data_IF_167880165261
#
_entry.id   IF_167880165261
#
_cell.length_a   1.000
_cell.length_b   1.000
_cell.length_c   1.000
_cell.angle_alpha   90.00
_cell.angle_beta   90.00
_cell.angle_gamma   90.00
#
_symmetry.space_group_name_H-M   'P 1'
#
loop_
_entity.id
_entity.type
_entity.pdbx_description
1 polymer ?
#
# COMPACT_ATOMS: atom_id res chain seq x y z
N UNK A 1 65.13 3.08 -17.71
CA UNK A 1 64.46 3.96 -17.89
C UNK A 1 63.63 2.70 -18.13
N UNK A 2 62.27 2.70 -17.53
CA UNK A 2 61.41 3.52 -17.06
C UNK A 2 60.19 3.32 -18.81
N UNK A 3 58.71 2.88 -18.24
CA UNK A 3 58.11 2.82 -16.76
C UNK A 3 56.64 2.22 -17.30
N UNK A 4 56.01 1.01 -16.64
CA UNK A 4 54.94 0.65 -16.35
C UNK A 4 53.97 1.89 -15.81
N UNK A 5 52.54 2.19 -16.79
CA UNK A 5 51.68 2.29 -15.70
C UNK A 5 50.30 1.71 -16.20
N UNK A 6 49.97 0.87 -15.67
CA UNK A 6 48.24 0.73 -15.47
C UNK A 6 47.52 1.45 -15.18
N UNK A 7 46.73 2.45 -16.46
CA UNK A 7 45.23 3.59 -15.76
C UNK A 7 44.25 2.93 -15.09
N UNK A 8 43.74 3.46 -14.18
CA UNK A 8 42.46 2.74 -12.89
C UNK A 8 41.29 3.47 -13.82
N UNK A 9 40.40 2.84 -13.98
CA UNK A 9 38.97 2.91 -13.63
C UNK A 9 38.28 3.93 -14.01
N UNK A 10 37.19 3.51 -15.34
CA UNK A 10 36.20 4.33 -15.56
C UNK A 10 34.99 3.48 -15.12
N UNK A 11 34.98 3.50 -13.96
CA UNK A 11 33.44 3.66 -13.23
C UNK A 11 32.88 4.82 -12.93
N UNK A 12 33.29 6.35 -13.18
CA UNK A 12 32.62 7.27 -12.44
C UNK A 12 30.66 7.84 -12.73
N UNK A 13 30.46 7.24 -14.40
CA UNK A 13 29.16 7.29 -14.89
C UNK A 13 28.21 6.51 -14.39
N UNK A 14 28.57 5.44 -14.30
CA UNK A 14 27.72 4.58 -13.42
C UNK A 14 27.06 4.86 -11.94
N UNK A 15 28.30 5.23 -11.14
CA UNK A 15 28.16 6.01 -10.19
C UNK A 15 27.25 7.19 -9.85
N UNK A 16 27.62 8.02 -10.57
CA UNK A 16 26.51 9.28 -10.61
C UNK A 16 25.31 8.48 -10.88
N UNK A 17 25.13 8.05 -12.24
CA UNK A 17 23.57 7.90 -12.61
C UNK A 17 22.98 6.77 -11.62
N UNK A 18 23.88 6.42 -10.87
CA UNK A 18 23.07 5.09 -9.72
C UNK A 18 22.50 6.10 -8.39
N UNK A 19 23.63 7.29 -8.25
CA UNK A 19 23.70 8.13 -6.97
C UNK A 19 22.72 9.37 -6.99
N UNK A 20 22.58 9.91 -8.76
CA UNK A 20 21.21 10.21 -9.17
C UNK A 20 19.99 9.90 -9.57
N UNK A 21 20.05 8.51 -9.34
CA UNK A 21 18.35 7.85 -9.78
C UNK A 21 18.64 7.66 -7.92
N UNK A 22 19.54 7.17 -6.97
CA UNK A 22 19.29 7.11 -5.34
C UNK A 22 18.55 8.71 -4.88
N UNK A 23 18.83 9.72 -5.31
CA UNK A 23 18.63 10.79 -5.22
C UNK A 23 17.41 11.04 -5.52
N UNK A 24 16.70 10.54 -6.51
CA UNK A 24 15.46 10.90 -7.39
C UNK A 24 14.22 9.61 -6.63
N UNK A 25 14.73 8.61 -6.49
CA UNK A 25 13.91 7.51 -5.88
C UNK A 25 15.23 6.31 -4.87
N UNK A 26 14.21 5.84 -4.47
CA UNK A 26 14.95 5.17 -3.11
C UNK A 26 14.57 5.58 -1.90
N UNK A 27 15.30 4.67 -0.74
CA UNK A 27 15.81 5.33 0.73
C UNK A 27 16.34 6.50 0.98
N UNK A 28 17.26 7.41 -0.39
CA UNK A 28 17.85 8.48 -0.26
C UNK A 28 17.04 9.68 -0.62
N UNK A 29 16.13 9.43 -1.54
CA UNK A 29 15.12 10.33 -1.20
C UNK A 29 14.13 11.14 -0.40
N UNK A 30 13.79 12.48 -0.75
CA UNK A 30 13.65 13.81 0.56
C UNK A 30 12.69 12.88 1.00
N UNK A 31 11.47 12.95 0.02
CA UNK A 31 10.04 12.16 0.59
C UNK A 31 10.52 10.87 1.96
N UNK A 32 11.42 9.83 1.70
CA UNK A 32 11.98 8.85 2.10
C UNK A 32 12.49 9.23 3.69
N UNK A 33 13.18 10.19 3.25
CA UNK A 33 13.97 10.64 4.58
C UNK A 33 13.29 11.36 5.93
N UNK A 34 12.48 12.45 5.11
CA UNK A 34 11.29 12.81 5.99
C UNK A 34 10.29 11.77 6.23
N UNK A 35 10.51 11.25 5.94
CA UNK A 35 9.22 10.04 6.63
C UNK A 35 9.82 9.51 7.56
N UNK A 36 11.11 8.56 7.68
CA UNK A 36 11.67 8.01 8.75
C UNK A 36 12.08 8.86 9.92
N UNK A 37 12.31 10.14 9.76
CA UNK A 37 12.41 11.60 10.74
C UNK A 37 10.94 11.45 11.42
N UNK A 38 9.89 11.68 10.70
CA UNK A 38 8.54 11.21 11.72
C UNK A 38 8.03 10.10 12.47
N UNK A 39 9.13 8.76 12.24
CA UNK A 39 9.17 7.72 12.70
C UNK A 39 9.61 8.06 14.54
N UNK A 40 8.59 8.07 15.60
CA UNK A 40 9.20 8.49 16.76
C UNK A 40 9.04 7.05 17.73
N UNK A 41 10.00 7.15 18.35
CA UNK A 41 9.91 6.24 19.52
C UNK A 41 8.60 5.87 20.98
N UNK A 42 7.46 6.88 20.55
CA UNK A 42 6.43 6.76 20.67
C UNK A 42 5.58 5.89 20.34
N UNK A 43 5.27 5.48 18.50
CA UNK A 43 5.07 5.30 17.26
C UNK A 43 5.48 3.76 17.63
N UNK A 44 6.73 3.54 18.36
CA UNK A 44 7.29 2.00 17.71
C UNK A 44 6.67 1.47 19.00
N UNK A 45 6.67 1.72 20.12
CA UNK A 45 6.24 1.50 21.49
C UNK A 45 4.75 0.62 20.95
N UNK A 46 4.05 2.11 20.74
CA UNK A 46 2.73 1.60 20.20
C UNK A 46 2.42 0.14 19.59
N UNK A 47 3.06 0.16 18.22
CA UNK A 47 3.37 -0.55 17.70
C UNK A 47 3.76 -1.98 18.09
N UNK A 48 4.35 -1.87 18.72
CA UNK A 48 4.71 -3.46 19.93
C UNK A 48 3.98 -3.91 20.52
N UNK A 49 3.09 -2.90 21.51
CA UNK A 49 2.12 -3.06 22.47
C UNK A 49 0.88 -3.50 21.89
N UNK A 50 0.34 -3.59 20.07
CA UNK A 50 -0.90 -3.73 19.61
C UNK A 50 -0.22 -4.83 18.87
N UNK A 51 0.88 -5.13 18.24
CA UNK A 51 1.18 -6.48 17.39
C UNK A 51 1.21 -7.67 19.33
N UNK A 52 1.76 -7.25 20.25
CA UNK A 52 1.67 -8.03 21.91
C UNK A 52 0.25 -9.03 21.78
N UNK A 53 -0.47 -7.82 21.61
CA UNK A 53 -1.50 -7.40 22.22
C UNK A 53 -2.66 -8.22 20.94
N UNK A 54 -2.58 -8.07 19.89
CA UNK A 54 -3.32 -8.51 18.98
C UNK A 54 -2.65 -10.41 18.83
N UNK A 55 -1.53 -10.78 18.72
CA UNK A 55 -1.37 -12.20 18.84
C UNK A 55 -1.83 -12.84 19.98
N UNK A 56 -1.47 -12.13 21.14
CA UNK A 56 -2.37 -13.00 21.98
C UNK A 56 -4.23 -12.93 21.90
N UNK A 57 -4.36 -12.39 21.57
CA UNK A 57 -5.96 -11.99 21.72
C UNK A 57 -6.32 -13.31 19.94
N UNK A 58 -5.48 -13.07 19.40
CA UNK A 58 -5.68 -14.52 18.30
C UNK A 58 -5.54 -15.37 18.69
N UNK A 59 -4.54 -15.91 19.74
CA UNK A 59 -4.31 -16.92 19.86
C UNK A 59 -5.51 -17.61 20.98
N UNK A 60 -5.39 -16.44 21.84
CA UNK A 60 -6.58 -16.74 22.99
C UNK A 60 -8.13 -17.24 22.52
N UNK A 61 -8.70 -16.32 20.97
CA UNK A 61 -9.80 -16.71 19.95
C UNK A 61 -9.64 -17.92 19.28
N UNK A 62 -8.63 -18.17 19.28
CA UNK A 62 -8.20 -19.85 18.48
C UNK A 62 -8.73 -20.93 18.64
N UNK A 63 -8.01 -20.56 19.75
CA UNK A 63 -8.20 -21.56 21.32
C UNK A 63 -9.89 -22.22 21.65
N UNK A 64 -10.34 -20.81 21.63
CA UNK A 64 -11.84 -21.05 22.11
C UNK A 64 -13.06 -21.31 20.86
N UNK A 65 -12.03 -21.16 19.92
CA UNK A 65 -13.08 -21.71 18.69
C UNK A 65 -12.75 -22.94 18.15
N UNK A 66 -11.50 -23.66 18.62
CA UNK A 66 -11.00 -25.18 18.22
C UNK A 66 -11.83 -26.00 19.14
N UNK A 67 -12.24 -25.32 20.50
CA UNK A 67 -13.05 -26.09 21.35
C UNK A 67 -14.24 -26.32 21.37
N UNK A 68 -14.69 -24.63 20.36
CA UNK A 68 -16.37 -25.38 19.79
C UNK A 68 -16.80 -26.15 18.62
N UNK A 69 -15.40 -26.06 18.05
CA UNK A 69 -15.53 -26.61 16.51
C UNK A 69 -16.42 -28.30 16.19
N UNK A 70 -17.45 -28.27 15.75
CA UNK A 70 -18.10 -29.16 15.30
C UNK A 70 -18.51 -29.13 13.60
N UNK A 71 -18.12 -30.74 13.72
CA UNK A 71 -18.63 -31.11 12.14
C UNK A 71 -20.00 -30.83 11.55
N UNK A 72 -20.89 -30.41 12.30
CA UNK A 72 -21.80 -29.91 11.73
C UNK A 72 -22.24 -28.68 10.81
N UNK A 73 -21.10 -27.71 11.56
CA UNK A 73 -21.24 -26.46 10.93
C UNK A 73 -20.20 -26.57 9.98
N UNK A 74 -19.76 -27.35 9.53
CA UNK A 74 -18.72 -27.17 8.49
C UNK A 74 -18.93 -26.20 7.04
N UNK A 75 -20.29 -26.60 6.43
CA UNK A 75 -20.54 -26.11 5.26
C UNK A 75 -20.62 -24.51 5.53
N UNK A 76 -20.81 -23.74 6.64
CA UNK A 76 -20.98 -22.52 6.79
C UNK A 76 -19.58 -22.29 7.38
N UNK A 77 -19.26 -22.46 8.34
CA UNK A 77 -17.26 -22.16 8.43
C UNK A 77 -16.87 -22.23 7.34
N UNK A 78 -17.34 -23.07 6.52
CA UNK A 78 -16.21 -22.94 4.75
C UNK A 78 -16.61 -21.50 4.34
N UNK A 79 -18.23 -21.75 4.11
CA UNK A 79 -18.37 -20.14 3.41
C UNK A 79 -18.34 -19.19 4.12
N UNK A 80 -18.22 -19.28 5.51
CA UNK A 80 -17.99 -17.93 6.37
C UNK A 80 -16.45 -17.79 6.05
N UNK A 81 -15.39 -18.47 5.71
CA UNK A 81 -13.81 -18.20 5.60
C UNK A 81 -13.78 -17.57 4.35
N UNK A 82 -14.17 -18.40 3.70
CA UNK A 82 -14.08 -17.73 1.52
C UNK A 82 -14.81 -16.43 2.03
N UNK A 83 -15.76 -15.88 2.67
CA UNK A 83 -16.55 -14.57 2.52
C UNK A 83 -16.05 -14.08 3.25
N UNK A 84 -15.27 -14.23 4.39
CA UNK A 84 -14.28 -13.32 5.42
C UNK A 84 -13.29 -13.44 4.43
N UNK A 85 -12.12 -13.77 3.51
CA UNK A 85 -10.94 -13.76 2.93
C UNK A 85 -11.45 -12.13 1.78
N UNK A 86 -12.49 -12.85 1.06
CA UNK A 86 -13.29 -12.29 0.01
C UNK A 86 -13.78 -10.45 0.15
N UNK A 87 -14.61 -9.97 1.79
CA UNK A 87 -14.73 -9.05 2.40
C UNK A 87 -13.68 -8.25 3.04
N UNK A 88 -11.98 -9.15 3.43
CA UNK A 88 -10.76 -8.61 4.04
C UNK A 88 -10.30 -7.86 2.25
N UNK A 89 -10.48 -8.77 1.32
CA UNK A 89 -9.64 -8.50 0.43
C UNK A 89 -10.82 -6.79 -0.05
N UNK A 90 -12.03 -7.01 -0.60
CA UNK A 90 -12.63 -6.08 -0.90
C UNK A 90 -12.31 -4.59 0.34
N UNK A 91 -12.23 -4.83 1.18
CA UNK A 91 -12.05 -3.85 2.54
C UNK A 91 -10.77 -3.01 2.01
N UNK A 92 -9.72 -4.00 2.02
CA UNK A 92 -8.28 -3.78 1.68
C UNK A 92 -8.27 -2.78 0.65
N UNK A 93 -8.96 -2.82 -0.94
CA UNK A 93 -9.10 -2.10 -1.95
C UNK A 93 -9.70 -1.00 -1.30
N UNK A 94 -11.09 -1.11 -0.94
CA UNK A 94 -12.25 0.24 -0.51
C UNK A 94 -10.75 1.69 0.34
N UNK A 95 -10.20 0.63 1.25
CA UNK A 95 -9.58 1.64 2.26
C UNK A 95 -8.10 2.31 1.17
N UNK A 96 -7.55 1.39 0.71
CA UNK A 96 -6.09 1.67 -0.31
C UNK A 96 -7.29 2.98 -1.57
N UNK A 97 -7.78 3.13 -1.88
CA UNK A 97 -9.17 3.78 -2.89
C UNK A 97 -9.41 4.64 -2.46
N UNK A 98 -9.85 4.78 -1.43
CA UNK A 98 -10.17 6.28 -0.06
C UNK A 98 -8.77 7.00 0.10
N UNK A 99 -7.57 6.17 0.58
CA UNK A 99 -6.63 6.81 0.69
C UNK A 99 -6.10 7.37 -0.32
N UNK A 100 -5.63 6.91 -1.36
CA UNK A 100 -5.54 7.33 -3.01
C UNK A 100 -5.83 8.51 -3.34
N UNK A 101 -7.68 8.86 -3.24
CA UNK A 101 -8.76 9.79 -3.98
C UNK A 101 -8.89 10.57 -3.08
N UNK A 102 -9.18 10.58 -1.49
CA UNK A 102 -9.65 11.72 -1.12
C UNK A 102 -8.49 11.48 0.40
N UNK A 103 -7.42 10.67 0.62
CA UNK A 103 -6.54 10.82 1.45
C UNK A 103 -5.77 12.35 1.39
N UNK A 104 -6.01 13.32 3.05
CA UNK A 104 -5.16 14.64 3.07
C UNK A 104 -4.32 13.81 4.17
N UNK A 105 -2.90 14.40 4.05
CA UNK A 105 -1.71 14.45 4.60
C UNK A 105 -2.05 15.33 6.23
N UNK A 106 -2.51 16.70 5.50
CA UNK A 106 -2.99 17.57 6.51
C UNK A 106 -3.98 16.66 7.71
N UNK A 107 -4.57 15.85 7.60
CA UNK A 107 -5.33 15.45 8.80
C UNK A 107 -4.24 14.97 9.80
N UNK A 108 -4.69 15.75 11.04
CA UNK A 108 -3.84 15.34 11.90
C UNK A 108 -4.12 13.84 12.62
N UNK A 109 -2.75 13.21 13.05
CA UNK A 109 -2.73 11.82 13.18
C UNK A 109 -3.31 10.86 12.38
N UNK A 110 -4.58 10.92 11.45
CA UNK A 110 -4.62 9.99 10.66
C UNK A 110 -3.54 10.19 8.79
N UNK A 111 -3.78 11.43 8.65
CA UNK A 111 -3.09 11.75 7.72
C UNK A 111 -1.32 11.19 7.43
N UNK A 112 -0.99 12.02 8.85
CA UNK A 112 1.00 11.44 8.69
C UNK A 112 0.87 10.18 9.40
N UNK A 113 0.25 9.47 9.64
CA UNK A 113 0.33 8.00 10.03
C UNK A 113 -0.05 7.08 9.20
N UNK A 114 -0.91 7.18 8.30
CA UNK A 114 -2.10 6.12 7.80
C UNK A 114 -1.61 6.64 6.41
N UNK A 115 -2.26 7.86 6.01
CA UNK A 115 -1.91 8.46 4.40
C UNK A 115 -0.64 8.69 3.94
N UNK A 116 -0.31 9.02 4.41
CA UNK A 116 1.89 9.26 4.11
C UNK A 116 2.02 8.34 3.50
N UNK A 117 2.23 6.81 4.58
CA UNK A 117 3.07 5.60 3.74
C UNK A 117 2.42 5.10 2.18
N UNK A 118 0.80 5.39 2.19
CA UNK A 118 0.43 4.88 0.42
C UNK A 118 1.38 6.30 -0.69
N UNK A 119 1.43 7.17 -0.23
CA UNK A 119 1.81 8.33 -0.88
C UNK A 119 2.84 8.01 -0.84
N UNK A 120 3.99 7.86 -0.43
CA UNK A 120 5.27 7.19 -0.41
C UNK A 120 5.33 5.78 -1.18
N UNK A 121 4.73 4.67 -1.28
CA UNK A 121 4.38 3.32 -1.53
C UNK A 121 4.37 3.64 -3.20
N UNK A 122 4.17 4.57 -3.38
CA UNK A 122 3.97 5.00 -5.10
C UNK A 122 4.75 5.66 -5.65
N UNK A 123 5.98 5.98 -4.62
CA UNK A 123 7.09 7.03 -5.25
C UNK A 123 7.75 5.89 -4.95
N UNK A 124 7.97 5.23 -4.08
CA UNK A 124 9.02 3.94 -3.72
C UNK A 124 8.04 2.87 -3.27
N UNK A 125 7.67 1.70 -4.40
CA UNK A 125 6.69 0.85 -4.04
C UNK A 125 7.75 -0.38 -3.51
N UNK A 126 9.36 -0.35 -3.57
CA UNK A 126 10.24 -1.49 -2.47
C UNK A 126 10.48 -0.73 -1.17
N UNK A 127 9.84 0.56 -0.90
CA UNK A 127 9.94 1.05 0.66
C UNK A 127 9.44 0.15 1.58
N UNK A 128 7.91 -0.05 1.40
CA UNK A 128 7.33 -1.53 2.29
C UNK A 128 8.43 -2.65 2.56
N UNK A 129 8.97 -2.72 1.95
CA UNK A 129 10.07 -4.36 1.74
C UNK A 129 10.97 -4.05 2.79
N UNK A 130 11.24 -2.65 2.81
CA UNK A 130 12.85 -2.10 4.20
C UNK A 130 11.94 -2.38 5.53
N UNK A 131 10.99 -2.40 5.70
CA UNK A 131 10.05 -2.03 7.02
C UNK A 131 10.11 -3.49 7.85
N UNK A 132 10.26 -3.93 9.04
CA UNK A 132 10.12 -4.60 9.73
C UNK A 132 9.05 -5.04 10.08
N UNK A 133 8.90 -6.36 10.63
CA UNK A 133 7.31 -7.05 10.78
C UNK A 133 6.68 -5.95 11.36
N UNK A 134 6.76 -5.40 12.55
CA UNK A 134 6.28 -5.01 13.80
C UNK A 134 5.69 -3.32 13.14
N UNK A 135 6.46 -2.67 12.32
CA UNK A 135 6.11 -1.36 11.24
C UNK A 135 5.12 -1.72 10.53
N UNK A 136 5.80 -2.51 9.41
CA UNK A 136 4.42 -3.58 8.61
C UNK A 136 3.27 -3.65 9.14
N UNK A 137 3.14 -4.17 10.08
CA UNK A 137 1.77 -4.78 10.83
C UNK A 137 1.12 -4.02 12.30
N UNK A 138 1.71 -3.12 12.34
CA UNK A 138 1.65 -2.66 14.00
C UNK A 138 0.23 -1.86 13.90
N UNK A 139 0.03 -1.08 12.51
CA UNK A 139 -1.31 -0.16 12.64
C UNK A 139 -2.22 -1.43 11.99
N UNK A 140 -2.34 -2.32 11.51
CA UNK A 140 -3.27 -3.28 11.44
C UNK A 140 -3.80 -3.91 12.75
N UNK A 141 -2.58 -4.91 13.78
CA UNK A 141 -3.09 -4.76 14.44
C UNK A 141 -3.77 -4.23 15.65
N UNK A 142 -3.15 -2.80 15.65
CA UNK A 142 -4.33 -1.74 16.27
C UNK A 142 -5.70 -1.89 15.73
N UNK A 143 -6.10 -1.66 14.61
CA UNK A 143 -7.14 -2.01 13.99
C UNK A 143 -8.04 -2.81 14.25
N UNK A 144 -7.36 -4.16 14.49
CA UNK A 144 -7.80 -5.78 14.71
C UNK A 144 -8.06 -5.84 16.22
N UNK A 145 -7.54 -4.93 17.11
CA UNK A 145 -7.45 -5.15 18.56
C UNK A 145 -9.34 -5.15 18.81
N UNK A 146 -9.87 -4.04 18.41
CA UNK A 146 -11.50 -3.85 18.82
C UNK A 146 -12.62 -5.39 18.64
N UNK A 147 -12.70 -6.16 17.16
CA UNK A 147 -13.09 -7.06 16.74
C UNK A 147 -12.37 -8.20 17.99
N UNK A 148 -11.19 -8.52 17.58
CA UNK A 148 -10.46 -9.53 18.63
C UNK A 148 -11.29 -9.51 20.53
N UNK A 149 -11.07 -8.34 20.80
CA UNK A 149 -11.64 -8.23 22.04
C UNK A 149 -13.07 -8.48 22.23
N UNK A 150 -13.85 -7.72 21.18
CA UNK A 150 -15.54 -8.12 21.29
C UNK A 150 -15.66 -9.70 21.18
N UNK A 151 -14.86 -9.98 20.33
CA UNK A 151 -14.57 -11.23 20.42
C UNK A 151 -14.19 -12.69 21.68
N UNK A 152 -13.11 -12.25 22.25
CA UNK A 152 -12.73 -12.42 23.48
C UNK A 152 -13.87 -12.55 25.00
N UNK A 153 -14.11 -10.92 24.61
CA UNK A 153 -15.40 -10.71 25.67
C UNK A 153 -16.82 -11.52 25.52
N UNK A 154 -16.98 -11.68 24.13
CA UNK A 154 -18.30 -12.86 24.02
C UNK A 154 -17.75 -14.51 24.55
N UNK A 155 -16.96 -14.99 24.46
CA UNK A 155 -16.25 -15.99 24.96
C UNK A 155 -16.43 -16.06 26.81
N UNK A 156 -16.67 -15.28 27.30
CA UNK A 156 -16.17 -15.21 28.39
C UNK A 156 -17.41 -14.97 29.18
N UNK A 157 -18.61 -14.25 28.44
CA UNK A 157 -19.60 -13.81 28.81
C UNK A 157 -20.55 -14.49 28.41
N UNK A 158 -20.99 -14.57 27.14
CA UNK A 158 -21.84 -16.00 26.61
C UNK A 158 -22.47 -17.30 27.22
N UNK A 159 -23.23 -17.69 27.33
CA UNK A 159 -23.19 -19.38 27.26
C UNK A 159 -22.88 -20.22 26.20
N UNK A 160 -22.87 -20.96 26.64
CA UNK A 160 -22.27 -22.16 25.46
C UNK A 160 -23.42 -22.55 24.75
N UNK A 161 -24.76 -22.52 24.94
CA UNK A 161 -24.91 -22.78 23.19
C UNK A 161 -25.89 -21.28 22.63
N UNK A 162 -25.62 -20.16 23.42
CA UNK A 162 -25.07 -19.11 22.56
C UNK A 162 -23.82 -19.02 21.61
N UNK A 163 -22.91 -19.37 21.68
CA UNK A 163 -21.67 -19.41 21.26
C UNK A 163 -21.50 -20.58 19.99
N UNK A 164 -22.20 -21.47 20.26
CA UNK A 164 -22.32 -23.03 19.55
C UNK A 164 -23.25 -22.68 17.87
N UNK A 165 -24.36 -21.58 18.54
CA UNK A 165 -24.78 -20.84 17.85
C UNK A 165 -24.86 -19.78 16.51
N UNK A 166 -23.80 -18.98 17.13
CA UNK A 166 -22.69 -17.96 16.62
C UNK A 166 -21.47 -18.39 16.07
N UNK A 167 -21.30 -19.62 16.34
CA UNK A 167 -19.54 -20.22 15.75
C UNK A 167 -19.44 -20.08 14.93
N UNK A 168 -20.57 -20.52 12.87
CA UNK A 168 -19.72 -20.13 11.73
C UNK A 168 -19.52 -18.34 11.48
N UNK A 169 -20.51 -17.42 12.77
CA UNK A 169 -20.07 -16.12 12.60
C UNK A 169 -18.98 -15.90 13.12
N UNK A 170 -18.70 -16.44 13.72
CA UNK A 170 -17.49 -16.35 14.82
C UNK A 170 -16.19 -16.62 14.31
N UNK A 171 -16.82 -17.52 12.91
CA UNK A 171 -15.29 -18.41 12.15
C UNK A 171 -14.97 -17.26 10.92
N UNK A 172 -16.52 -16.19 10.42
CA UNK A 172 -16.54 -15.70 9.28
C UNK A 172 -15.12 -14.10 10.13
N UNK A 173 -16.02 -13.97 11.33
CA UNK A 173 -15.34 -12.29 11.70
C UNK A 173 -13.64 -12.90 12.21
N UNK A 174 -13.23 -13.85 12.33
CA UNK A 174 -11.90 -14.14 13.07
C UNK A 174 -11.34 -14.24 11.45
N UNK A 175 -11.77 -15.38 10.36
CA UNK A 175 -10.90 -15.00 9.05
C UNK A 175 -10.94 -13.66 8.76
N UNK A 176 -11.93 -12.92 8.37
CA UNK A 176 -11.82 -11.38 8.05
C UNK A 176 -11.12 -10.64 9.13
N UNK A 177 -10.60 -11.17 10.18
CA UNK A 177 -9.89 -10.20 11.43
C UNK A 177 -8.14 -10.72 10.88
N UNK A 178 -7.67 -12.23 10.89
CA UNK A 178 -6.75 -12.57 10.39
C UNK A 178 -6.30 -12.22 8.64
N UNK A 179 -6.84 -12.29 7.44
CA UNK A 179 -6.54 -11.36 6.64
C UNK A 179 -6.58 -9.45 6.94
N UNK A 180 -7.12 -8.69 7.82
CA UNK A 180 -6.76 -7.80 7.72
C UNK A 180 -5.45 -7.33 8.30
N UNK A 181 -5.21 -8.29 9.55
CA UNK A 181 -4.20 -8.15 10.33
C UNK A 181 -2.76 -8.21 9.08
N UNK A 182 -3.04 -9.59 8.66
CA UNK A 182 -1.63 -9.73 7.75
C UNK A 182 -1.75 -8.85 6.08
N UNK A 183 -3.35 -8.31 5.80
CA UNK A 183 -2.93 -7.08 4.49
C UNK A 183 -1.78 -6.66 4.40
N UNK A 184 -1.12 -5.77 5.32
CA UNK A 184 0.23 -5.36 5.26
C UNK A 184 1.14 -6.27 4.69
N UNK A 185 1.37 -6.95 5.60
CA UNK A 185 2.45 -8.41 4.93
C UNK A 185 3.03 -9.11 4.10
N UNK A 186 1.16 -9.26 3.22
CA UNK A 186 0.94 -9.86 2.09
C UNK A 186 1.04 -8.65 0.96
N UNK A 187 0.60 -7.45 1.16
CA UNK A 187 1.11 -6.43 0.16
C UNK A 187 3.03 -6.45 -0.11
N UNK A 188 2.91 -6.11 1.33
CA UNK A 188 4.81 -6.15 1.51
C UNK A 188 5.36 -7.41 0.56
N UNK A 189 5.01 -8.69 0.38
CA UNK A 189 5.47 -9.36 -0.40
C UNK A 189 4.93 -9.60 -1.72
N UNK A 190 4.35 -8.96 -1.81
CA UNK A 190 3.61 -8.74 -3.80
C UNK A 190 4.94 -7.91 -4.01
N UNK A 191 5.80 -6.97 -3.43
CA UNK A 191 6.92 -6.14 -3.64
C UNK A 191 7.95 -7.01 -3.60
N UNK A 192 8.15 -7.99 -2.70
CA UNK A 192 9.39 -8.62 -2.17
C UNK A 192 9.67 -9.90 -3.52
N UNK A 193 10.92 -9.79 -4.76
CA UNK A 193 11.18 -10.48 -5.58
C UNK A 193 11.84 -11.78 -5.05
N UNK A 194 12.73 -11.28 -4.17
CA UNK A 194 13.60 -12.65 -3.72
C UNK A 194 13.51 -12.88 -2.03
N UNK A 195 13.93 -14.28 -2.12
CA UNK A 195 14.12 -14.58 -0.65
C UNK A 195 12.59 -14.51 0.08
N UNK A 196 11.70 -15.22 -0.79
CA UNK A 196 10.43 -14.96 -0.31
C UNK A 196 10.52 -16.71 0.09
N UNK A 197 9.73 -17.32 1.64
CA UNK A 197 9.62 -18.63 1.82
C UNK A 197 8.97 -19.24 0.65
N UNK A 198 8.95 -20.79 0.29
CA UNK A 198 7.98 -21.40 -0.23
C UNK A 198 6.54 -21.31 -0.18
N UNK A 199 6.09 -21.47 0.95
CA UNK A 199 4.84 -21.37 1.30
C UNK A 199 4.10 -19.98 1.03
N UNK A 200 4.92 -19.29 0.64
CA UNK A 200 4.52 -17.90 0.56
C UNK A 200 4.05 -17.50 -0.80
N UNK A 201 4.81 -18.00 -1.86
CA UNK A 201 5.12 -17.93 -3.31
C UNK A 201 4.28 -19.12 -3.67
N UNK A 202 3.93 -20.06 -3.14
CA UNK A 202 2.37 -20.97 -3.26
C UNK A 202 1.42 -20.18 -2.96
N UNK A 203 0.93 -19.90 -2.12
CA UNK A 203 -0.10 -18.81 -1.79
C UNK A 203 -0.18 -17.74 -2.68
N UNK A 204 1.34 -17.40 -2.88
CA UNK A 204 0.51 -16.25 -4.31
C UNK A 204 0.14 -17.17 -5.96
N UNK A 205 0.92 -18.11 -5.87
CA UNK A 205 0.63 -18.73 -7.54
C UNK A 205 -0.69 -19.76 -7.59
N UNK A 206 -1.30 -19.56 -5.97
CA UNK A 206 -2.75 -20.36 -6.10
C UNK A 206 -3.67 -19.15 -5.65
N UNK A 207 -3.44 -17.52 -5.91
CA UNK A 207 -4.58 -16.40 -5.82
C UNK A 207 -5.02 -15.94 -4.52
N UNK A 208 -4.49 -17.37 -3.61
CA UNK A 208 -5.04 -17.14 -1.87
C UNK A 208 -4.73 -15.71 -0.97
N UNK A 209 -3.43 -15.26 -1.36
CA UNK A 209 -2.67 -13.99 -1.26
C UNK A 209 -2.79 -13.18 -2.39
N UNK A 210 -2.73 -12.15 -2.38
CA UNK A 210 -2.06 -11.22 -3.66
C UNK A 210 -0.84 -11.63 -3.97
N UNK A 211 -0.62 -11.87 -5.50
CA UNK A 211 0.15 -12.18 -6.12
C UNK A 211 1.24 -10.95 -6.55
N UNK A 212 2.55 -11.12 -6.93
CA UNK A 212 3.03 -10.07 -7.63
C UNK A 212 2.71 -9.67 -8.91
N UNK A 213 2.31 -10.08 -9.52
CA UNK A 213 2.11 -9.86 -11.08
C UNK A 213 0.56 -9.10 -10.80
N UNK A 214 -0.33 -9.65 -10.41
CA UNK A 214 -1.45 -8.64 -9.87
C UNK A 214 -1.53 -6.97 -9.66
N UNK A 215 -0.72 -7.08 -8.16
CA UNK A 215 -0.19 -5.75 -7.84
C UNK A 215 0.68 -4.98 -8.77
N UNK A 216 1.34 -5.33 -9.65
CA UNK A 216 2.20 -5.09 -10.64
C UNK A 216 1.19 -3.84 -11.08
N UNK A 217 0.50 -4.83 -12.07
CA UNK A 217 -0.47 -3.64 -12.82
C UNK A 217 -0.77 -2.48 -12.35
N UNK A 218 -1.37 -2.48 -10.50
CA UNK A 218 -2.03 -1.17 -10.37
C UNK A 218 -0.39 -0.32 -10.41
N UNK A 219 0.52 -0.40 -9.98
CA UNK A 219 1.52 -0.09 -10.15
C UNK A 219 1.81 0.20 -11.65
N UNK A 220 0.87 0.76 -12.52
CA UNK A 220 1.25 0.75 -13.62
C UNK A 220 -0.04 2.34 -13.60
N UNK A 221 0.87 3.13 -14.40
CA UNK A 221 0.00 4.60 -14.94
C UNK A 221 -1.11 4.23 -15.23
N UNK A 222 -2.14 4.85 -14.96
CA UNK A 222 -2.38 6.30 -14.16
C UNK A 222 -3.09 5.57 -12.81
N UNK A 223 -2.75 4.51 -12.35
CA UNK A 223 -2.66 4.03 -10.62
C UNK A 223 -4.51 3.89 -10.26
N UNK A 224 -4.96 3.60 -11.26
CA UNK A 224 -6.62 4.18 -10.98
C UNK A 224 -7.19 2.40 -10.66
N UNK A 225 -6.52 1.11 -10.89
CA UNK A 225 -7.08 0.17 -10.85
C UNK A 225 -6.26 -0.44 -10.14
N UNK A 226 -7.35 -1.90 -9.56
CA UNK A 226 -6.73 -3.28 -8.62
C UNK A 226 -6.12 -2.49 -7.49
N UNK A 227 -6.92 -2.06 -6.57
CA UNK A 227 -6.86 -1.55 -5.14
C UNK A 227 -6.58 -2.51 -4.06
N UNK A 228 -7.16 -3.47 -4.50
CA UNK A 228 -7.27 -4.51 -3.41
C UNK A 228 -5.85 -5.16 -3.13
N UNK A 229 -5.39 -5.52 -2.28
CA UNK A 229 -4.19 -5.77 -1.56
C UNK A 229 -3.95 -7.15 -0.95
N UNK A 230 -4.93 -7.75 -0.34
CA UNK A 230 -5.15 -8.87 0.75
C UNK A 230 -5.09 -10.40 0.31
N UNK A 231 -5.86 -10.64 -1.17
CA UNK A 231 -6.29 -11.66 -2.18
C UNK A 231 -6.37 -11.37 -3.27
N UNK A 232 -6.42 -12.31 -4.41
CA UNK A 232 -6.70 -12.38 -5.97
C UNK A 232 -8.38 -12.99 -6.43
N UNK A 233 -8.98 -13.28 -5.17
CA UNK A 233 -9.77 -13.72 -5.05
C UNK A 233 -11.01 -12.71 -5.89
N UNK A 234 -11.32 -11.85 -5.79
CA UNK A 234 -11.83 -11.16 -6.03
C UNK A 234 -11.71 -10.66 -7.78
N UNK A 235 -10.16 -10.37 -8.09
CA UNK A 235 -10.20 -9.93 -8.85
C UNK A 235 -9.50 -11.00 -10.12
N UNK A 236 -8.91 -11.99 -9.56
CA UNK A 236 -8.65 -13.48 -10.38
C UNK A 236 -9.67 -14.69 -10.35
N UNK A 237 -10.69 -14.51 -10.38
CA UNK A 237 -11.65 -15.94 -10.73
C UNK A 237 -10.78 -16.35 -12.25
N UNK A 238 -10.34 -17.76 -12.18
CA UNK A 238 -9.74 -17.95 -13.57
C UNK A 238 -10.96 -18.11 -14.33
N UNK A 239 -10.65 -17.80 -15.59
CA UNK A 239 -11.91 -17.74 -16.32
C UNK A 239 -11.93 -18.86 -17.12
N UNK A 240 -12.57 -19.45 -16.87
CA UNK A 240 -12.11 -21.17 -17.59
C UNK A 240 -12.29 -21.26 -19.32
N UNK A 241 -10.80 -21.45 -19.28
CA UNK A 241 -10.17 -21.77 -20.68
C UNK A 241 -9.74 -20.22 -20.95
N UNK A 242 -8.70 -19.96 -21.91
CA UNK A 242 -7.95 -20.02 -22.61
C UNK A 242 -6.65 -19.86 -22.91
N UNK A 243 -6.19 -21.09 -23.90
CA UNK A 243 -4.51 -20.82 -24.00
C UNK A 243 -5.03 -19.77 -25.37
N UNK A 244 -3.64 -19.05 -25.67
CA UNK A 244 -3.67 -18.17 -26.69
C UNK A 244 -5.12 -17.29 -26.92
N UNK A 245 -5.24 -15.88 -26.63
CA UNK A 245 -5.27 -15.05 -27.82
C UNK A 245 -5.48 -14.07 -27.61
N UNK A 246 -4.14 -13.21 -28.20
CA UNK A 246 -4.52 -11.44 -27.77
C UNK A 246 -5.99 -10.89 -28.45
N UNK A 247 -6.19 -9.97 -27.71
CA UNK A 247 -7.62 -9.25 -28.64
C UNK A 247 -7.74 -7.65 -27.74
N UNK A 248 -8.01 -6.79 -28.75
CA UNK A 248 -7.62 -5.59 -28.17
C UNK A 248 -8.91 -5.02 -26.91
N UNK A 249 -8.71 -4.16 -26.11
CA UNK A 249 -10.07 -3.75 -25.80
C UNK A 249 -11.22 -3.22 -26.58
N UNK A 250 -12.51 -3.70 -25.96
CA UNK A 250 -13.67 -2.66 -26.52
C UNK A 250 -13.80 -1.15 -25.83
N UNK A 251 -13.15 -0.08 -26.50
CA UNK A 251 -13.53 0.93 -26.56
C UNK A 251 -15.58 1.08 -26.87
N UNK A 252 -16.09 2.02 -26.15
CA UNK A 252 -17.35 2.46 -26.20
C UNK A 252 -18.77 1.87 -26.02
N UNK A 253 -19.23 2.31 -24.64
CA UNK A 253 -20.53 2.80 -24.54
C UNK A 253 -20.75 2.58 -22.98
N UNK A 254 -20.86 3.99 -22.29
CA UNK A 254 -21.48 4.99 -21.38
C UNK A 254 -21.18 5.97 -20.96
N UNK A 255 -22.08 6.78 -22.04
CA UNK A 255 -21.58 7.96 -21.54
C UNK A 255 -23.39 8.39 -20.50
N UNK A 256 -22.86 8.73 -19.06
CA UNK A 256 -22.95 10.26 -19.10
C UNK A 256 -22.91 10.27 -17.30
N UNK A 257 -22.60 11.24 -16.59
CA UNK A 257 -22.52 11.72 -15.42
C UNK A 257 -21.63 11.33 -14.29
N UNK A 258 -20.43 11.42 -14.84
CA UNK A 258 -19.44 12.30 -13.89
C UNK A 258 -18.00 12.95 -14.29
N UNK A 259 -17.20 13.68 -14.18
CA UNK A 259 -15.80 13.95 -14.55
C UNK A 259 -15.22 12.79 -13.65
N UNK A 260 -14.75 11.93 -13.81
CA UNK A 260 -13.48 11.57 -13.05
C UNK A 260 -12.68 12.27 -12.82
N UNK A 261 -12.87 12.03 -10.92
CA UNK A 261 -11.92 13.08 -10.52
C UNK A 261 -10.68 12.19 -10.23
N UNK A 262 -9.83 13.25 -11.04
CA UNK A 262 -8.50 12.32 -11.29
C UNK A 262 -7.64 12.64 -10.02
N UNK A 263 -6.86 10.77 -9.87
CA UNK A 263 -6.49 10.78 -8.91
C UNK A 263 -5.07 12.09 -8.45
N UNK A 264 -4.99 12.42 -7.39
CA UNK A 264 -3.55 13.49 -6.65
C UNK A 264 -2.32 13.76 -8.10
N UNK A 265 -2.25 12.33 -8.43
CA UNK A 265 -0.78 12.28 -9.33
C UNK A 265 -1.27 12.68 -10.49
N UNK A 266 -2.33 12.65 -11.09
CA UNK A 266 -2.76 13.25 -12.49
C UNK A 266 -2.37 14.61 -12.32
N UNK A 267 -2.65 15.44 -10.82
CA UNK A 267 -2.38 16.86 -10.82
C UNK A 267 -0.64 17.23 -10.35
N UNK A 268 -0.24 16.40 -9.88
CA UNK A 268 1.54 16.26 -9.60
C UNK A 268 2.02 16.59 -10.73
N UNK A 269 1.60 15.15 -11.74
CA UNK A 269 2.43 15.20 -12.71
C UNK A 269 2.55 15.97 -13.98
N UNK A 270 1.45 17.23 -13.63
CA UNK A 270 0.88 18.57 -14.31
C UNK A 270 1.50 19.67 -13.95
N UNK A 271 2.50 19.75 -12.52
CA UNK A 271 2.83 21.05 -11.99
C UNK A 271 4.25 20.67 -12.71
N UNK A 272 4.99 21.98 -13.70
CA UNK A 272 6.24 21.95 -14.03
C UNK A 272 6.97 22.05 -12.72
N UNK A 273 8.15 21.24 -12.96
CA UNK A 273 9.15 20.80 -12.26
C UNK A 273 9.74 22.56 -11.58
N UNK A 274 10.25 23.09 -10.30
CA UNK A 274 10.45 24.12 -9.70
C UNK A 274 11.44 24.67 -10.88
N UNK A 275 12.11 24.06 -11.40
CA UNK A 275 13.21 24.88 -11.98
C UNK A 275 12.83 25.67 -13.46
N UNK A 276 11.64 25.15 -14.12
CA UNK A 276 11.06 26.09 -15.11
C UNK A 276 10.09 27.52 -14.50
N UNK A 277 10.29 27.58 -13.28
CA UNK A 277 10.02 29.22 -12.70
C UNK A 277 11.13 29.95 -12.24
N UNK A 278 12.30 29.44 -12.55
CA UNK A 278 13.48 30.45 -12.36
C UNK A 278 13.93 30.82 -14.04
N UNK A 279 13.36 30.49 -14.98
CA UNK A 279 13.64 30.95 -16.52
C UNK A 279 12.95 32.40 -16.62
N UNK A 280 11.53 32.20 -16.06
CA UNK A 280 11.00 33.32 -16.31
C UNK A 280 10.96 34.55 -15.59
N UNK A 281 11.84 35.34 -16.12
CA UNK A 281 12.35 37.13 -15.79
C UNK A 281 11.51 37.75 -16.76
N UNK A 282 10.73 38.38 -16.61
CA UNK A 282 10.09 39.24 -17.53
C UNK A 282 10.81 40.19 -17.96
N UNK A 283 11.75 40.35 -19.35
CA UNK A 283 12.36 41.30 -20.00
C UNK A 283 11.43 42.80 -19.92
N UNK A 284 12.15 43.26 -18.91
CA UNK A 284 10.97 45.08 -19.00
C UNK A 284 11.52 45.54 -20.08
N UNK A 285 10.99 46.35 -20.82
CA UNK A 285 11.70 47.15 -22.15
C UNK A 285 12.77 47.88 -21.63
N UNK A 286 13.83 48.23 -22.49
CA UNK A 286 15.09 48.58 -22.22
C UNK A 286 14.54 51.00 -22.37
N UNK A 287 14.96 51.58 -21.71
CA UNK A 287 15.05 52.92 -21.72
C UNK A 287 16.08 53.33 -23.13
N UNK A 288 15.78 53.72 -24.06
CA UNK A 288 16.97 54.54 -24.94
C UNK A 288 17.67 55.48 -24.24
N UNK A 289 18.53 55.94 -24.81
CA UNK A 289 19.49 56.86 -24.06
C UNK A 289 19.14 58.49 -24.32
N UNK A 290 19.13 59.12 -23.43
CA UNK A 290 18.45 60.74 -23.39
C UNK A 290 19.28 61.71 -24.25
N UNK A 291 19.14 62.61 -24.86
CA UNK A 291 19.25 63.61 -25.43
C UNK A 291 18.06 64.55 -25.37
N UNK A 292 19.28 65.56 -24.27
CA UNK A 292 19.18 66.95 -24.14
C UNK A 292 18.36 67.68 -25.26
N UNK A 293 17.78 69.24 -24.44
CA UNK A 293 17.14 70.34 -24.81
C UNK A 293 16.18 70.96 -25.47
N UNK A 294 15.46 72.02 -25.19
CA UNK A 294 15.28 73.41 -24.58
C UNK A 294 14.89 73.92 -24.26
N UNK A 295 14.47 75.21 -24.27
CA UNK A 295 13.08 76.35 -24.34
C UNK A 295 11.91 76.30 -24.29
N UNK A 296 11.51 76.95 -23.35
CA UNK A 296 11.59 78.08 -23.07
C UNK A 296 10.18 79.17 -22.13
N UNK A 297 10.19 79.85 -21.12
CA UNK A 297 9.39 80.92 -20.46
C UNK A 297 9.47 80.72 -19.65
#
# INVERSE_FOLDING_TARGET
>A
MAGAEDGPGQQPELDEDEAAYCRRWGAQHAGARELAALYSPGKRFQEWCCVVLCFSLIAHNLVHLLLLARWEHTPLVMLGVVAGALIADFLSGLVHWGADTWGSVELPIVGKAFIRPFREHHIDPTAITRHDFIETNGDNCLVTLLPLLNMAYKFRTQSREALEQLYPWECFVFCLIIFGTFTNQIHKWSHTYFGLPRWVTLLQDWHVILPRKHHRIHHVSPHETYFCITTDLLLGAPAPGKASTFLPSPRLLLSHSAPPVPCFHCRLAQLPSGEDRLLATPRGPHPGPDRREASGR
#
